data_IF_827793285556
#
_entry.id   IF_827793285556
#
_cell.length_a   1.000
_cell.length_b   1.000
_cell.length_c   1.000
_cell.angle_alpha   90.00
_cell.angle_beta   90.00
_cell.angle_gamma   90.00
#
_symmetry.space_group_name_H-M   'P 1'
#
loop_
_entity.id
_entity.type
_entity.pdbx_description
1 polymer ?
#
# COMPACT_ATOMS: atom_id res chain seq x y z
N UNK A 1 -27.53 -12.52 35.01
CA UNK A 1 -26.53 -12.89 33.84
C UNK A 1 -26.25 -11.52 33.43
N UNK A 2 -25.34 -10.67 33.50
CA UNK A 2 -24.52 -9.71 32.84
C UNK A 2 -23.65 -9.81 31.65
N UNK A 3 -24.24 -9.85 30.69
CA UNK A 3 -23.41 -10.04 29.51
C UNK A 3 -22.36 -8.59 29.80
N UNK A 4 -21.13 -9.22 30.03
CA UNK A 4 -20.10 -8.42 29.64
C UNK A 4 -19.93 -8.00 27.96
N UNK A 5 -20.56 -6.79 27.29
CA UNK A 5 -19.97 -6.53 25.91
C UNK A 5 -19.09 -6.71 25.63
N UNK A 6 -18.70 -8.21 24.65
CA UNK A 6 -17.14 -7.91 24.56
C UNK A 6 -16.60 -6.96 23.65
N UNK A 7 -15.72 -6.17 23.77
CA UNK A 7 -15.73 -5.07 22.92
C UNK A 7 -15.34 -5.51 21.48
N UNK A 8 -14.79 -4.84 20.34
CA UNK A 8 -14.12 -5.29 19.35
C UNK A 8 -12.86 -6.60 19.51
N UNK A 9 -12.72 -7.28 18.48
CA UNK A 9 -11.31 -8.41 19.01
C UNK A 9 -10.27 -7.39 17.75
N UNK A 10 -9.30 -7.96 18.58
CA UNK A 10 -8.22 -7.08 17.24
C UNK A 10 -8.30 -6.85 16.17
N UNK A 11 -8.98 -8.26 15.31
CA UNK A 11 -8.74 -8.20 14.35
C UNK A 11 -9.79 -7.44 13.40
N UNK A 12 -10.95 -7.46 14.26
CA UNK A 12 -11.95 -6.06 14.10
C UNK A 12 -11.40 -4.79 13.78
N UNK A 13 -10.99 -4.35 15.32
CA UNK A 13 -10.10 -2.87 14.90
C UNK A 13 -9.28 -3.21 13.65
N UNK A 14 -8.79 -3.96 13.23
CA UNK A 14 -7.33 -3.77 12.14
C UNK A 14 -8.00 -3.90 10.80
N UNK A 15 -9.42 -4.43 10.80
CA UNK A 15 -10.14 -4.70 9.55
C UNK A 15 -10.97 -3.08 9.09
N UNK A 16 -11.52 -2.90 10.86
CA UNK A 16 -12.07 -0.97 10.69
C UNK A 16 -10.83 -0.09 10.05
N UNK A 17 -9.66 0.02 11.05
CA UNK A 17 -8.92 0.83 10.54
C UNK A 17 -8.44 0.73 8.65
N UNK A 18 -8.20 -0.63 8.30
CA UNK A 18 -8.36 -1.17 6.97
C UNK A 18 -9.15 -0.17 5.89
N UNK A 19 -10.26 -0.57 6.32
CA UNK A 19 -11.66 0.53 5.60
C UNK A 19 -11.78 1.76 5.61
N UNK A 20 -11.16 2.57 6.82
CA UNK A 20 -11.23 3.49 7.01
C UNK A 20 -9.98 4.45 6.22
N UNK A 21 -8.88 3.79 6.16
CA UNK A 21 -7.74 4.06 5.35
C UNK A 21 -7.88 4.10 3.83
N UNK A 22 -8.53 3.13 3.26
CA UNK A 22 -8.79 2.88 1.86
C UNK A 22 -10.11 3.87 1.71
N UNK A 23 -11.43 4.21 2.63
CA UNK A 23 -12.07 5.39 2.29
C UNK A 23 -11.40 6.65 2.18
N UNK A 24 -10.56 6.86 2.95
CA UNK A 24 -10.02 8.08 2.71
C UNK A 24 -8.98 8.14 1.88
N UNK A 25 -8.47 7.19 1.72
CA UNK A 25 -7.23 7.01 0.13
C UNK A 25 -8.35 7.27 -0.72
N UNK A 26 -9.48 6.76 -1.02
CA UNK A 26 -10.41 6.78 -2.38
C UNK A 26 -10.97 7.84 -2.71
N UNK A 27 -11.74 8.75 -1.22
CA UNK A 27 -11.57 10.14 -1.38
C UNK A 27 -11.30 11.03 -1.83
N UNK A 28 -10.18 10.98 -1.78
CA UNK A 28 -8.53 12.07 -2.40
C UNK A 28 -8.42 11.59 -4.03
N UNK A 29 -8.65 10.24 -4.05
CA UNK A 29 -8.77 10.24 -5.82
C UNK A 29 -9.85 10.16 -6.86
N UNK A 30 -11.04 9.88 -6.23
CA UNK A 30 -11.77 9.92 -6.93
C UNK A 30 -13.12 10.93 -6.93
N UNK A 31 -13.85 11.54 -7.46
CA UNK A 31 -14.31 12.95 -7.95
C UNK A 31 -15.86 12.74 -6.67
N UNK A 32 -16.50 11.71 -7.00
CA UNK A 32 -17.85 10.97 -6.42
C UNK A 32 -16.97 9.63 -5.27
N UNK A 33 -16.99 10.07 -4.07
CA UNK A 33 -16.77 8.88 -3.32
C UNK A 33 -17.81 8.78 -1.98
N UNK A 34 -18.61 7.34 -1.84
CA UNK A 34 -19.10 7.73 -0.58
C UNK A 34 -18.81 6.82 0.83
N UNK A 35 -18.72 6.86 1.60
CA UNK A 35 -18.59 6.17 2.86
C UNK A 35 -19.70 5.05 3.16
N UNK A 36 -21.19 5.75 2.90
CA UNK A 36 -22.41 5.51 3.10
C UNK A 36 -22.40 3.99 2.24
N UNK A 37 -21.89 4.11 0.63
CA UNK A 37 -22.05 3.07 -0.44
C UNK A 37 -21.03 2.04 -0.32
N UNK A 38 -19.57 2.74 0.14
CA UNK A 38 -18.64 1.43 0.22
C UNK A 38 -19.43 0.50 1.77
N UNK A 39 -19.59 1.20 2.82
CA UNK A 39 -19.56 0.30 3.89
C UNK A 39 -21.02 -0.50 3.41
N UNK A 40 -21.79 -0.55 3.15
CA UNK A 40 -23.01 -1.04 2.03
C UNK A 40 -22.60 -2.30 1.45
N UNK A 41 -21.61 -1.71 0.71
CA UNK A 41 -20.86 -2.47 -0.43
C UNK A 41 -20.32 -4.31 0.55
N UNK A 42 -19.35 -3.44 1.05
CA UNK A 42 -18.90 -3.85 2.31
C UNK A 42 -19.40 -5.08 2.83
N UNK A 43 -20.70 -4.78 3.49
CA UNK A 43 -21.49 -5.04 4.32
C UNK A 43 -21.82 -6.73 3.41
N UNK A 44 -22.24 -6.44 2.28
CA UNK A 44 -22.86 -7.35 1.29
C UNK A 44 -22.07 -8.49 0.67
N UNK A 45 -20.49 -7.77 0.36
CA UNK A 45 -19.91 -8.75 -0.46
C UNK A 45 -18.67 -9.59 1.09
N UNK A 46 -18.31 -9.04 2.09
CA UNK A 46 -17.90 -9.84 2.90
C UNK A 46 -18.87 -10.52 4.20
N UNK A 47 -18.44 -11.60 4.44
CA UNK A 47 -19.72 -12.58 5.34
C UNK A 47 -19.32 -11.75 6.57
N UNK A 48 -18.84 -10.41 7.08
CA UNK A 48 -18.52 -10.02 8.53
C UNK A 48 -19.86 -9.52 9.30
N UNK A 49 -20.38 -10.86 9.80
CA UNK A 49 -21.49 -10.64 10.58
C UNK A 49 -21.16 -9.62 12.01
N UNK A 50 -19.85 -9.19 12.21
CA UNK A 50 -20.21 -8.31 13.45
C UNK A 50 -20.03 -7.03 12.33
N UNK A 51 -19.81 -6.53 11.74
CA UNK A 51 -20.04 -5.55 10.80
C UNK A 51 -21.14 -4.84 10.67
N UNK A 52 -22.45 -5.92 10.55
CA UNK A 52 -23.68 -5.69 10.82
C UNK A 52 -24.55 -5.10 12.20
N UNK A 53 -23.65 -5.15 12.88
CA UNK A 53 -24.14 -5.24 14.66
C UNK A 53 -23.00 -4.53 15.03
N UNK A 54 -21.46 -4.07 14.60
CA UNK A 54 -20.84 -3.31 15.54
C UNK A 54 -20.27 -2.27 14.78
N UNK A 55 -20.06 -2.03 13.20
CA UNK A 55 -19.37 -1.24 12.99
C UNK A 55 -20.52 -0.64 12.09
N UNK A 56 -21.00 0.56 12.48
CA UNK A 56 -21.65 1.80 11.51
C UNK A 56 -20.84 2.87 10.98
N UNK A 57 -21.79 3.45 10.64
CA UNK A 57 -21.34 4.78 9.74
C UNK A 57 -20.60 5.75 10.49
N UNK A 58 -21.06 5.97 12.31
CA UNK A 58 -20.60 6.99 12.63
C UNK A 58 -19.13 6.64 13.52
N UNK A 59 -19.04 5.00 13.63
CA UNK A 59 -17.81 4.61 14.14
C UNK A 59 -16.35 4.87 13.18
N UNK A 60 -17.06 4.30 12.07
CA UNK A 60 -16.20 4.76 10.55
C UNK A 60 -16.20 5.96 10.42
N UNK A 61 -16.87 6.71 10.70
CA UNK A 61 -15.96 8.30 10.76
C UNK A 61 -15.49 9.13 11.79
N UNK A 62 -15.75 7.97 12.88
CA UNK A 62 -14.55 8.81 14.20
C UNK A 62 -13.28 8.29 14.09
N UNK A 63 -13.35 6.78 13.74
CA UNK A 63 -12.08 6.16 13.37
C UNK A 63 -11.58 7.17 11.86
N UNK A 64 -12.03 7.34 11.00
CA UNK A 64 -11.61 8.36 10.17
C UNK A 64 -10.69 10.27 10.60
N UNK A 65 -11.31 10.28 11.60
CA UNK A 65 -11.11 11.66 12.46
C UNK A 65 -10.12 11.03 13.07
N UNK A 66 -9.97 10.11 13.89
CA UNK A 66 -8.51 9.63 14.43
C UNK A 66 -7.38 9.30 13.39
N UNK A 67 -7.90 9.07 12.43
CA UNK A 67 -6.41 8.44 11.62
C UNK A 67 -6.23 9.88 10.79
N UNK A 68 -6.90 11.11 10.53
CA UNK A 68 -6.34 12.21 9.80
C UNK A 68 -5.92 13.30 10.79
N UNK A 69 -6.38 12.74 12.09
CA UNK A 69 -5.52 13.68 13.58
C UNK A 69 -3.67 12.78 13.47
N UNK A 70 -3.91 12.07 13.66
CA UNK A 70 -2.66 10.97 13.63
C UNK A 70 -1.35 11.27 12.63
N UNK A 71 -2.28 10.83 11.53
CA UNK A 71 -1.29 11.26 9.87
C UNK A 71 -1.28 12.81 9.82
N UNK A 72 -2.23 13.87 10.53
CA UNK A 72 -1.99 15.46 10.20
C UNK A 72 -2.15 15.86 8.73
N UNK A 73 -1.06 16.72 8.17
CA UNK A 73 -1.20 17.01 7.01
C UNK A 73 -0.96 16.44 6.14
N UNK A 74 -0.51 15.03 6.59
CA UNK A 74 0.59 14.19 5.44
C UNK A 74 -0.72 13.14 4.40
N UNK A 75 -1.83 14.01 3.96
CA UNK A 75 -2.79 12.73 3.56
C UNK A 75 -2.56 12.51 1.83
N UNK A 76 -1.36 13.19 1.36
CA UNK A 76 -0.60 12.65 -0.04
C UNK A 76 0.52 12.07 0.29
N UNK A 77 0.51 10.72 0.69
CA UNK A 77 1.59 9.73 0.46
C UNK A 77 1.92 9.56 -0.88
N UNK A 78 3.77 10.34 -1.22
CA UNK A 78 3.93 9.58 -2.10
C UNK A 78 4.40 8.59 -2.11
N UNK A 79 3.67 7.54 -3.21
CA UNK A 79 3.99 5.75 -3.79
C UNK A 79 4.89 5.33 -4.23
N UNK A 80 5.02 4.46 -4.60
CA UNK A 80 6.19 3.45 -5.30
C UNK A 80 5.69 3.85 -6.87
N UNK A 81 4.00 4.16 -7.02
CA UNK A 81 3.52 4.26 -8.71
C UNK A 81 4.07 5.74 -9.41
N UNK A 82 4.81 6.67 -8.12
CA UNK A 82 4.91 7.51 -8.69
C UNK A 82 6.51 8.13 -9.44
N UNK A 83 6.79 6.43 -8.96
CA UNK A 83 7.80 6.87 -9.39
C UNK A 83 8.51 5.34 -10.77
N UNK A 84 7.47 4.57 -10.98
CA UNK A 84 7.22 4.02 -12.06
C UNK A 84 7.65 4.48 -13.27
N UNK A 85 6.99 5.33 -13.25
CA UNK A 85 6.98 6.23 -14.88
C UNK A 85 8.39 6.34 -15.12
N UNK A 86 9.52 6.64 -14.08
CA UNK A 86 10.99 7.07 -14.29
C UNK A 86 11.11 5.76 -14.51
N UNK A 87 11.66 4.68 -13.51
CA UNK A 87 12.25 3.42 -13.86
C UNK A 87 11.67 3.07 -15.44
N UNK A 88 10.15 2.68 -15.32
CA UNK A 88 10.12 1.86 -16.53
C UNK A 88 10.46 2.54 -17.83
N UNK A 89 10.67 3.62 -17.13
CA UNK A 89 11.72 3.94 -18.90
C UNK A 89 12.85 3.39 -19.72
N UNK A 90 13.50 2.89 -18.46
CA UNK A 90 14.99 1.55 -18.39
C UNK A 90 14.49 0.18 -19.08
N UNK A 91 13.36 0.26 -18.76
CA UNK A 91 13.04 -1.28 -18.84
C UNK A 91 11.81 -2.01 -20.03
N UNK A 92 10.92 -0.78 -20.29
CA UNK A 92 10.30 -0.81 -21.77
C UNK A 92 11.28 -1.28 -22.67
N UNK A 93 12.27 -1.33 -23.21
CA UNK A 93 13.39 -1.83 -24.40
C UNK A 93 13.00 -3.30 -24.18
N UNK A 94 12.66 -3.45 -23.22
CA UNK A 94 13.46 -5.08 -22.88
C UNK A 94 12.01 -5.85 -22.96
N UNK A 95 11.39 -5.20 -23.82
CA UNK A 95 10.14 -5.97 -23.81
C UNK A 95 8.77 -6.56 -22.51
N UNK A 96 9.46 -5.53 -21.38
CA UNK A 96 9.12 -5.49 -20.27
C UNK A 96 7.04 -4.79 -19.91
N UNK A 97 6.35 -6.13 -19.93
CA UNK A 97 4.83 -5.06 -19.71
C UNK A 97 4.51 -4.92 -18.04
N UNK A 98 4.07 -3.35 -18.27
CA UNK A 98 4.33 -2.28 -17.22
C UNK A 98 3.17 -3.08 -16.58
N UNK A 99 2.23 -4.32 -16.49
CA UNK A 99 0.86 -4.62 -15.77
C UNK A 99 1.94 -5.75 -14.91
N UNK A 100 2.73 -6.25 -15.82
CA UNK A 100 3.47 -6.94 -14.54
C UNK A 100 4.11 -6.36 -12.85
N UNK A 101 4.79 -5.42 -13.79
CA UNK A 101 5.52 -4.47 -12.71
C UNK A 101 4.12 -4.08 -11.49
N UNK A 102 2.92 -3.96 -11.91
CA UNK A 102 1.99 -3.04 -11.04
C UNK A 102 1.82 -4.26 -10.24
N UNK A 103 1.20 -5.59 -10.58
CA UNK A 103 1.15 -6.65 -9.85
C UNK A 103 1.89 -7.05 -8.77
N UNK A 104 3.55 -6.95 -9.29
CA UNK A 104 4.13 -6.70 -8.27
C UNK A 104 4.48 -5.94 -6.91
N UNK A 105 4.15 -4.75 -7.56
CA UNK A 105 4.10 -3.61 -6.57
C UNK A 105 2.41 -3.82 -5.76
N UNK A 106 1.53 -3.92 -6.16
CA UNK A 106 0.43 -4.70 -5.65
C UNK A 106 0.47 -5.96 -4.48
N UNK A 107 1.13 -6.72 -4.61
CA UNK A 107 1.47 -7.66 -3.80
C UNK A 107 2.39 -7.43 -2.84
N UNK A 108 3.35 -6.33 -3.03
CA UNK A 108 4.16 -6.15 -1.90
C UNK A 108 3.62 -5.15 -1.20
N UNK A 109 2.67 -4.92 -1.09
CA UNK A 109 1.57 -4.01 -0.18
C UNK A 109 1.21 -4.61 0.63
N UNK A 110 1.25 -6.47 0.39
CA UNK A 110 0.38 -7.05 1.81
C UNK A 110 1.86 -7.72 2.59
N UNK A 111 2.95 -7.55 2.06
CA UNK A 111 4.20 -7.46 3.20
C UNK A 111 4.40 -7.12 4.17
N UNK A 112 4.76 -7.54 5.22
CA UNK A 112 5.45 -6.58 6.67
C UNK A 112 6.08 -5.06 6.45
N UNK A 113 7.06 -6.28 5.40
CA UNK A 113 8.69 -4.99 5.30
C UNK A 113 8.42 -4.13 4.45
N UNK A 114 6.95 -3.96 3.91
CA UNK A 114 6.61 -2.94 2.94
C UNK A 114 6.45 -1.41 3.17
N UNK A 115 6.70 -1.46 4.49
CA UNK A 115 6.71 0.00 5.13
C UNK A 115 8.07 0.42 5.54
N UNK A 116 8.88 -0.40 5.56
CA UNK A 116 10.46 -0.47 5.83
C UNK A 116 11.16 0.18 4.48
N UNK A 117 10.76 0.28 3.49
CA UNK A 117 11.54 0.93 2.03
C UNK A 117 11.15 2.17 1.81
N UNK A 118 11.67 2.77 0.98
CA UNK A 118 11.07 3.98 0.63
C UNK A 118 10.65 3.42 -1.02
N UNK A 119 9.51 4.67 -1.15
CA UNK A 119 9.06 3.93 -2.45
C UNK A 119 9.56 4.04 -3.94
N UNK A 120 10.67 4.37 -3.77
CA UNK A 120 11.78 4.46 -5.17
C UNK A 120 12.08 3.62 -5.10
N UNK A 121 12.74 3.16 -4.09
CA UNK A 121 13.32 1.67 -3.81
C UNK A 121 12.56 0.47 -4.26
N UNK A 122 11.74 0.50 -3.96
CA UNK A 122 10.29 -0.11 -3.58
C UNK A 122 10.17 -0.39 -5.82
N UNK A 123 9.83 0.98 -6.12
CA UNK A 123 9.05 0.96 -7.73
C UNK A 123 10.50 0.60 -8.39
N UNK A 124 11.97 0.38 -7.91
CA UNK A 124 13.13 0.11 -8.84
C UNK A 124 12.82 -1.18 -8.54
N UNK A 125 12.95 -1.97 -7.41
CA UNK A 125 13.16 -3.72 -7.27
C UNK A 125 11.81 -4.08 -8.16
N UNK A 126 10.53 -3.40 -7.73
CA UNK A 126 9.20 -4.27 -8.31
C UNK A 126 9.58 -4.07 -10.59
N UNK A 127 10.34 -3.03 -10.99
CA UNK A 127 11.28 -3.45 -12.02
C UNK A 127 11.73 -4.30 -12.13
N UNK A 128 13.27 -4.87 -11.69
CA UNK A 128 13.98 -5.48 -11.53
C UNK A 128 13.56 -6.83 -11.32
N UNK A 129 12.71 -6.90 -10.38
CA UNK A 129 11.82 -8.58 -9.90
C UNK A 129 11.38 -8.97 -11.78
N UNK A 130 10.64 -7.69 -11.86
CA UNK A 130 9.90 -7.97 -13.40
C UNK A 130 10.81 -8.78 -14.07
N UNK A 131 12.04 -8.15 -14.36
CA UNK A 131 12.87 -8.36 -15.33
C UNK A 131 13.64 -9.51 -15.76
N UNK A 132 13.65 -9.83 -13.96
CA UNK A 132 14.04 -11.42 -13.39
C UNK A 132 13.53 -11.99 -14.15
N UNK A 133 12.20 -11.94 -13.80
CA UNK A 133 10.68 -12.82 -14.44
C UNK A 133 11.06 -13.28 -15.55
N UNK A 134 11.14 -12.59 -16.04
CA UNK A 134 10.48 -12.29 -17.75
C UNK A 134 12.25 -12.59 -18.91
N UNK A 135 12.85 -12.40 -18.68
CA UNK A 135 14.90 -12.47 -18.78
C UNK A 135 15.19 -13.95 -17.88
N UNK A 136 15.99 -14.82 -19.08
CA UNK A 136 16.67 -15.65 -18.96
C UNK A 136 17.86 -14.83 -18.08
N UNK A 137 19.08 -13.72 -18.83
CA UNK A 137 19.35 -12.92 -18.14
C UNK A 137 19.43 -11.55 -18.47
N UNK A 138 19.60 -10.70 -16.95
CA UNK A 138 19.29 -9.64 -17.30
C UNK A 138 20.56 -8.66 -17.73
N UNK A 139 20.33 -7.55 -18.55
CA UNK A 139 21.20 -6.37 -19.51
C UNK A 139 22.60 -6.10 -18.37
N UNK A 140 23.47 -6.08 -18.97
CA UNK A 140 24.93 -5.61 -17.81
C UNK A 140 24.73 -4.11 -17.17
N UNK A 141 23.86 -3.52 -17.89
CA UNK A 141 23.56 -1.64 -17.40
C UNK A 141 22.49 -2.21 -15.84
N UNK A 142 21.32 -2.61 -15.69
CA UNK A 142 20.20 -2.95 -15.15
C UNK A 142 21.41 -3.86 -14.04
N UNK A 143 22.34 -4.69 -14.07
CA UNK A 143 22.89 -5.28 -13.01
C UNK A 143 23.81 -4.64 -12.33
N UNK A 144 24.36 -3.46 -13.08
CA UNK A 144 25.06 -2.48 -12.39
C UNK A 144 24.21 -1.60 -11.84
N UNK A 145 22.88 -1.19 -12.22
CA UNK A 145 22.09 -0.03 -11.73
C UNK A 145 21.66 -0.83 -10.46
N UNK A 146 21.66 -2.62 -9.87
CA UNK A 146 21.24 -2.77 -9.42
C UNK A 146 22.18 -2.97 -7.93
N UNK A 147 23.53 -2.91 -8.55
CA UNK A 147 24.79 -3.22 -7.36
C UNK A 147 25.29 -2.09 -7.05
N UNK A 148 24.93 -1.09 -7.57
CA UNK A 148 24.97 0.78 -7.20
C UNK A 148 24.02 1.24 -6.23
N UNK A 149 22.73 1.33 -6.81
CA UNK A 149 21.80 1.37 -5.40
C UNK A 149 21.85 0.41 -4.35
N UNK A 150 21.78 -0.80 -4.37
CA UNK A 150 22.26 -1.08 -3.23
C UNK A 150 23.28 -1.12 -2.25
N UNK A 151 24.04 -0.56 -2.82
CA UNK A 151 25.72 0.36 -2.45
C UNK A 151 24.96 1.56 -1.88
N UNK A 152 24.17 2.04 -2.32
CA UNK A 152 23.58 3.59 -2.02
C UNK A 152 22.55 3.07 -0.48
N UNK A 153 21.67 2.10 -1.01
CA UNK A 153 20.93 1.55 0.10
C UNK A 153 21.90 1.57 1.83
N UNK A 154 22.86 0.29 1.57
CA UNK A 154 23.68 0.50 2.60
C UNK A 154 24.26 1.63 3.35
N UNK A 155 24.58 3.23 2.30
CA UNK A 155 25.22 4.06 2.79
C UNK A 155 23.91 5.16 3.51
N UNK A 156 22.99 4.72 2.99
CA UNK A 156 21.59 5.04 3.57
C UNK A 156 21.44 5.26 5.10
N UNK A 157 21.58 3.75 5.22
CA UNK A 157 20.98 3.17 6.03
C UNK A 157 21.99 3.32 7.27
N UNK A 158 23.44 3.76 6.99
CA UNK A 158 24.16 3.70 7.78
C UNK A 158 24.34 5.45 8.10
N UNK A 159 23.44 5.88 7.22
CA UNK A 159 23.45 8.07 7.58
C UNK A 159 22.03 8.40 8.43
N UNK A 160 20.92 7.08 8.01
CA UNK A 160 19.80 7.04 9.16
C UNK A 160 20.25 6.88 10.76
N UNK A 161 21.63 6.68 11.01
CA UNK A 161 21.81 5.87 12.57
C UNK A 161 22.76 6.58 12.98
N UNK A 162 23.30 8.33 12.76
CA UNK A 162 23.88 9.80 13.06
C UNK A 162 23.28 10.28 13.18
#
# INVERSE_FOLDING_TARGET
MTTTAEGPSTSEKVSLIAICCFALSADRRISSFSLSDLLINIQREMDFSWMKYKMNYKMASIMQCCIREKIGNKLHPVTAFWFLNHYYAHFKPLGLKRHSINEILVQAQGEHTFVDFMPPDIAFSACVAAATIALEELPEDINKMTTNEVCWLKIKCIACYV
#
